data_IF_386200232240
#
_entry.id   IF_386200232240
#
_cell.length_a   1.000
_cell.length_b   1.000
_cell.length_c   1.000
_cell.angle_alpha   90.00
_cell.angle_beta   90.00
_cell.angle_gamma   90.00
#
_symmetry.space_group_name_H-M   'P 1'
#
loop_
_entity.id
_entity.type
_entity.pdbx_description
1 polymer ?
#
# COMPACT_ATOMS: atom_id res chain seq x y z
N UNK A 1 -10.72 -13.12 -7.06
CA UNK A 1 -10.44 -12.29 -6.24
C UNK A 1 -11.32 -12.70 -4.81
N UNK A 2 -12.42 -13.37 -4.75
CA UNK A 2 -12.78 -13.66 -3.21
C UNK A 2 -13.01 -14.94 -2.79
N UNK A 3 -11.85 -15.69 -3.45
CA UNK A 3 -11.51 -17.19 -2.78
C UNK A 3 -9.96 -16.40 -2.45
N UNK A 4 -9.16 -15.69 -2.46
CA UNK A 4 -8.11 -14.95 -2.32
C UNK A 4 -8.61 -14.28 -1.04
N UNK A 5 -9.29 -13.72 -1.16
CA UNK A 5 -9.56 -12.54 0.53
C UNK A 5 -10.02 -13.93 1.57
N UNK A 6 -10.92 -15.09 1.18
CA UNK A 6 -11.15 -15.91 1.98
C UNK A 6 -10.12 -16.75 2.72
N UNK A 7 -8.89 -17.31 2.00
CA UNK A 7 -7.62 -17.55 1.95
C UNK A 7 -7.24 -16.93 2.84
N UNK A 8 -6.98 -15.29 3.01
CA UNK A 8 -6.33 -14.52 3.84
C UNK A 8 -6.83 -14.41 5.33
N UNK A 9 -8.17 -14.73 5.38
CA UNK A 9 -8.77 -14.36 6.40
C UNK A 9 -9.00 -15.98 7.60
N UNK A 10 -9.60 -16.99 6.65
CA UNK A 10 -9.75 -18.47 7.12
C UNK A 10 -8.46 -19.20 7.51
N UNK A 11 -7.18 -19.25 6.78
CA UNK A 11 -5.98 -19.52 6.39
C UNK A 11 -4.66 -19.02 7.13
N UNK A 12 -4.96 -17.61 6.85
CA UNK A 12 -3.76 -17.03 7.02
C UNK A 12 -3.78 -15.96 8.82
N UNK A 13 -5.42 -15.63 8.79
CA UNK A 13 -5.98 -14.90 9.85
C UNK A 13 -5.42 -13.60 9.87
N UNK A 14 -5.41 -13.14 8.69
CA UNK A 14 -4.60 -11.76 8.25
C UNK A 14 -5.77 -10.48 9.19
N UNK A 15 -6.85 -10.91 9.40
CA UNK A 15 -8.09 -9.99 9.89
C UNK A 15 -8.36 -9.48 11.45
N UNK A 16 -7.06 -10.45 11.61
CA UNK A 16 -6.70 -10.21 13.18
C UNK A 16 -5.98 -9.20 13.48
N UNK A 17 -5.33 -9.06 12.66
CA UNK A 17 -4.10 -7.61 12.49
C UNK A 17 -4.69 -6.47 11.66
N UNK A 18 -5.56 -6.54 11.29
CA UNK A 18 -6.65 -5.06 10.27
C UNK A 18 -7.87 -5.18 9.62
N UNK A 19 -8.45 -4.23 10.38
CA UNK A 19 -10.31 -4.04 9.47
C UNK A 19 -9.82 -3.89 8.12
N UNK A 20 -8.77 -3.58 7.47
CA UNK A 20 -7.92 -2.67 6.38
C UNK A 20 -8.20 -3.86 5.16
N UNK A 21 -8.04 -5.37 5.65
CA UNK A 21 -7.68 -6.43 4.53
C UNK A 21 -8.47 -6.64 3.66
N UNK A 22 -9.76 -6.30 3.86
CA UNK A 22 -10.32 -6.49 2.05
C UNK A 22 -9.89 -5.65 1.13
N UNK A 23 -9.77 -4.21 1.54
CA UNK A 23 -8.85 -3.45 0.54
C UNK A 23 -7.60 -4.00 0.39
N UNK A 24 -6.22 -4.27 1.25
CA UNK A 24 -4.88 -4.77 1.19
C UNK A 24 -5.10 -5.73 -0.20
N UNK A 25 -6.25 -6.86 0.51
CA UNK A 25 -5.90 -8.09 -0.45
C UNK A 25 -6.12 -7.66 -2.04
N UNK A 26 -7.40 -6.55 -2.21
CA UNK A 26 -8.02 -6.09 -3.04
C UNK A 26 -6.89 -5.47 -4.27
N UNK A 27 -5.74 -4.63 -4.18
CA UNK A 27 -4.59 -3.76 -4.49
C UNK A 27 -3.49 -5.02 -4.91
N UNK A 28 -3.23 -5.60 -3.43
CA UNK A 28 -2.18 -6.54 -4.25
C UNK A 28 -2.63 -7.72 -5.00
N UNK A 29 -4.25 -8.06 -5.25
CA UNK A 29 -4.09 -9.04 -6.02
C UNK A 29 -4.50 -8.21 -7.62
N UNK A 30 -5.17 -6.63 -7.34
CA UNK A 30 -4.69 -5.72 -8.55
C UNK A 30 -3.40 -5.59 -9.26
N UNK A 31 -2.46 -5.41 -8.77
CA UNK A 31 -0.88 -5.37 -9.00
C UNK A 31 -0.30 -6.90 -9.24
N UNK A 32 -0.88 -7.85 -8.99
CA UNK A 32 -0.09 -9.09 -9.20
C UNK A 32 -0.75 -8.99 -10.33
N UNK A 33 -1.86 -9.36 -10.54
CA UNK A 33 -2.82 -9.73 -12.52
C UNK A 33 -1.98 -8.35 -13.14
N UNK A 34 -1.93 -7.24 -12.86
CA UNK A 34 -1.18 -6.04 -13.41
C UNK A 34 0.18 -6.91 -14.29
N UNK A 35 0.96 -7.02 -13.34
CA UNK A 35 2.33 -7.41 -13.30
C UNK A 35 2.77 -9.07 -13.89
N UNK A 36 1.58 -10.13 -13.50
CA UNK A 36 1.72 -11.54 -14.45
C UNK A 36 1.10 -11.06 -15.93
N UNK A 37 0.44 -10.83 -16.60
CA UNK A 37 -0.17 -10.68 -17.49
C UNK A 37 1.16 -10.41 -18.44
N UNK A 38 2.45 -9.48 -17.96
CA UNK A 38 3.11 -9.31 -18.91
C UNK A 38 4.40 -10.75 -19.03
N UNK A 39 4.09 -11.57 -18.16
CA UNK A 39 4.70 -13.36 -18.83
C UNK A 39 4.07 -13.94 -19.71
N UNK A 40 2.85 -13.77 -20.34
CA UNK A 40 2.47 -14.77 -21.56
C UNK A 40 0.95 -14.14 -21.73
N UNK A 41 1.23 -14.35 -23.26
CA UNK A 41 -0.27 -14.04 -23.97
C UNK A 41 -0.96 -15.19 -24.22
N UNK A 42 -2.03 -15.31 -23.06
CA UNK A 42 -3.12 -16.07 -23.22
C UNK A 42 -4.41 -15.55 -22.47
N UNK A 43 -5.23 -16.27 -22.25
CA UNK A 43 -7.09 -16.21 -21.73
C UNK A 43 -6.39 -16.13 -20.29
N UNK A 44 -6.12 -14.89 -19.52
CA UNK A 44 -6.13 -15.02 -18.26
C UNK A 44 -7.20 -14.98 -17.50
N UNK A 45 -7.93 -15.89 -16.65
CA UNK A 45 -8.75 -15.76 -15.85
C UNK A 45 -8.41 -14.88 -15.14
N UNK A 46 -9.45 -13.95 -14.92
CA UNK A 46 -8.95 -12.34 -14.42
C UNK A 46 -10.03 -12.94 -13.14
N UNK A 47 -10.69 -13.81 -12.32
CA UNK A 47 -10.99 -14.51 -11.18
C UNK A 47 -9.78 -15.16 -10.09
N UNK A 48 -9.31 -16.12 -11.07
CA UNK A 48 -7.70 -16.51 -10.63
C UNK A 48 -6.65 -15.80 -10.07
N UNK A 49 -5.80 -16.29 -10.00
CA UNK A 49 -4.24 -15.99 -10.12
C UNK A 49 -3.27 -17.58 -10.40
N UNK A 50 -2.46 -17.20 -10.92
CA UNK A 50 -1.76 -18.08 -11.13
C UNK A 50 -0.61 -18.16 -10.27
N UNK A 51 0.36 -19.36 -10.57
CA UNK A 51 1.80 -19.77 -9.54
C UNK A 51 2.18 -18.38 -9.06
N UNK A 52 2.53 -17.67 -10.26
CA UNK A 52 3.43 -16.67 -10.09
C UNK A 52 2.93 -15.10 -9.79
N UNK A 53 1.85 -15.17 -9.85
CA UNK A 53 0.97 -13.91 -9.83
C UNK A 53 0.63 -14.45 -7.90
N UNK A 54 0.18 -15.84 -7.43
CA UNK A 54 0.31 -15.92 -6.12
C UNK A 54 1.37 -15.33 -5.15
N UNK A 55 2.54 -15.85 -5.98
CA UNK A 55 3.34 -15.52 -5.22
C UNK A 55 3.70 -13.75 -5.33
N UNK A 56 3.69 -13.42 -5.88
CA UNK A 56 3.68 -11.54 -6.31
C UNK A 56 2.86 -11.14 -5.45
N UNK A 57 1.39 -11.28 -4.92
CA UNK A 57 0.04 -11.16 -4.28
C UNK A 57 0.45 -11.20 -2.91
N UNK A 58 1.56 -12.65 -2.67
CA UNK A 58 1.43 -12.36 -1.40
C UNK A 58 2.32 -11.59 -0.93
N UNK A 59 3.73 -11.10 -2.02
CA UNK A 59 4.72 -9.80 -1.78
C UNK A 59 3.58 -8.71 -1.68
N UNK A 60 3.08 -8.51 -2.23
CA UNK A 60 2.62 -7.08 -2.38
C UNK A 60 1.15 -7.08 -0.82
N UNK A 61 0.58 -8.22 -0.93
CA UNK A 61 -0.63 -8.37 0.64
C UNK A 61 0.59 -7.94 1.80
N UNK A 62 2.34 -8.03 1.88
CA UNK A 62 2.72 -7.70 2.89
C UNK A 62 3.30 -6.38 3.10
N UNK A 63 3.92 -5.97 1.51
CA UNK A 63 3.71 -4.64 1.30
C UNK A 63 3.02 -3.26 1.55
N UNK A 64 1.66 -3.96 1.15
CA UNK A 64 0.39 -3.02 1.69
C UNK A 64 0.32 -3.04 2.90
N UNK A 65 0.37 -4.18 3.70
CA UNK A 65 0.30 -4.09 5.83
C UNK A 65 1.06 -3.26 6.13
N UNK A 66 2.34 -3.33 5.98
CA UNK A 66 3.67 -2.36 6.21
C UNK A 66 3.07 -0.89 5.87
N UNK A 67 2.86 -0.54 4.75
CA UNK A 67 2.23 0.44 4.22
C UNK A 67 0.86 1.43 4.79
N UNK A 68 -0.28 0.58 5.38
CA UNK A 68 -1.31 0.24 6.04
C UNK A 68 -0.92 0.78 7.15
N UNK A 69 0.13 0.15 8.12
CA UNK A 69 0.33 0.58 9.39
C UNK A 69 1.03 1.95 9.09
N UNK A 70 1.86 2.24 8.32
CA UNK A 70 2.29 3.51 7.84
C UNK A 70 1.64 4.47 8.22
N UNK A 71 0.54 4.64 7.22
CA UNK A 71 -0.56 5.44 7.05
C UNK A 71 -1.53 5.66 8.15
N UNK A 72 -1.88 4.73 8.77
CA UNK A 72 -2.53 4.93 10.01
C UNK A 72 -2.14 5.77 11.23
N UNK A 73 -0.86 5.49 11.09
CA UNK A 73 0.20 6.14 12.39
C UNK A 73 0.69 7.52 11.81
N UNK A 74 0.21 8.19 10.79
CA UNK A 74 0.38 9.22 10.16
C UNK A 74 -1.49 9.98 9.81
N UNK A 75 -1.62 9.03 9.52
CA UNK A 75 -3.57 9.68 10.03
C UNK A 75 -3.97 10.18 11.55
N UNK A 76 -3.75 11.14 11.95
CA UNK A 76 -3.91 11.48 13.61
C UNK A 76 -5.50 11.45 13.20
N UNK A 77 -6.22 12.14 12.46
CA UNK A 77 -7.38 11.81 11.88
C UNK A 77 -8.49 11.26 12.38
N UNK A 78 -7.98 9.90 11.30
CA UNK A 78 -8.31 8.49 11.07
C UNK A 78 -9.20 8.74 9.48
N UNK A 79 -9.37 9.93 8.91
CA UNK A 79 -10.22 10.07 8.09
C UNK A 79 -10.18 9.35 6.65
N UNK A 80 -8.47 8.93 6.51
CA UNK A 80 -8.08 8.30 5.31
C UNK A 80 -7.68 8.82 4.51
N UNK A 81 -7.07 10.39 5.06
CA UNK A 81 -6.27 11.46 4.26
C UNK A 81 -5.26 11.49 4.76
N UNK A 82 -4.08 11.94 4.84
CA UNK A 82 -3.17 13.09 5.72
C UNK A 82 -3.02 14.43 5.42
N UNK A 83 -3.38 15.54 5.77
CA UNK A 83 -2.90 16.69 5.83
C UNK A 83 -1.28 16.71 5.73
N UNK A 84 -1.31 18.24 5.34
CA UNK A 84 0.44 18.74 6.07
C UNK A 84 0.64 18.87 7.18
N UNK A 85 -0.23 18.85 8.14
CA UNK A 85 0.37 18.81 9.08
C UNK A 85 0.79 17.72 10.01
N UNK A 86 -0.41 16.68 9.72
CA UNK A 86 -0.17 15.66 10.11
C UNK A 86 0.92 14.64 9.44
N UNK A 87 1.13 14.83 8.09
CA UNK A 87 2.58 14.04 7.58
C UNK A 87 4.07 14.99 8.33
N UNK A 88 4.18 16.31 8.98
CA UNK A 88 5.16 17.12 9.31
C UNK A 88 5.13 16.61 10.38
N UNK A 89 3.96 16.11 11.31
CA UNK A 89 4.28 15.46 12.56
C UNK A 89 4.94 14.11 12.57
N UNK A 90 4.61 13.67 11.46
CA UNK A 90 4.95 11.90 11.69
C UNK A 90 6.50 11.53 11.07
N UNK A 91 7.43 12.82 10.52
CA UNK A 91 8.32 13.10 9.67
C UNK A 91 9.44 11.87 10.81
N UNK A 92 9.33 12.23 11.92
CA UNK A 92 10.60 11.41 12.86
C UNK A 92 9.96 10.53 12.96
N UNK A 93 8.58 9.69 13.09
CA UNK A 93 8.39 8.33 12.88
C UNK A 93 8.58 7.29 11.90
N UNK A 94 8.52 8.52 10.81
CA UNK A 94 8.90 8.10 9.50
C UNK A 94 10.30 7.47 9.01
N UNK A 95 11.05 7.73 9.98
CA UNK A 95 12.70 7.11 9.95
C UNK A 95 12.57 6.04 10.33
N UNK A 96 11.68 4.96 11.50
CA UNK A 96 11.84 3.82 11.58
C UNK A 96 11.31 2.82 10.23
N UNK A 97 10.70 3.58 8.86
CA UNK A 97 10.45 3.28 7.44
C UNK A 97 12.16 3.06 6.87
N UNK A 98 12.85 4.52 7.58
CA UNK A 98 14.19 4.19 6.60
C UNK A 98 14.01 5.34 5.98
N UNK A 99 12.75 6.47 5.79
CA UNK A 99 12.47 7.47 5.19
C UNK A 99 13.25 8.40 5.72
N UNK A 100 14.13 9.51 5.12
CA UNK A 100 14.78 10.75 5.07
C UNK A 100 13.91 11.48 4.71
N UNK A 101 13.56 12.82 5.20
CA UNK A 101 12.64 13.95 4.96
C UNK A 101 13.48 15.00 5.58
N UNK A 102 14.07 15.88 5.25
CA UNK A 102 14.75 16.87 4.85
C UNK A 102 13.74 18.26 5.15
N UNK A 103 13.39 17.81 4.24
CA UNK A 103 11.77 19.24 3.74
C UNK A 103 10.27 18.75 3.94
N UNK A 104 9.72 18.56 4.88
CA UNK A 104 8.24 17.84 5.07
C UNK A 104 7.41 18.75 3.96
N UNK A 105 7.51 20.16 3.68
CA UNK A 105 6.45 21.40 3.04
C UNK A 105 6.84 21.08 1.79
N UNK A 106 7.95 20.33 1.10
CA UNK A 106 8.33 20.34 0.21
C UNK A 106 7.54 18.47 -0.50
N UNK A 107 8.50 17.28 0.74
CA UNK A 107 7.96 16.43 0.25
C UNK A 107 6.48 15.99 -0.20
N UNK A 108 5.83 16.80 1.16
CA UNK A 108 4.33 16.50 1.39
C UNK A 108 3.77 17.55 -0.48
N UNK A 109 4.05 18.23 -0.81
CA UNK A 109 3.77 19.14 -2.48
C UNK A 109 4.37 17.93 -3.39
N UNK A 110 5.39 16.98 -3.40
CA UNK A 110 5.58 16.09 -4.10
C UNK A 110 4.55 14.90 -4.30
N UNK A 111 4.03 14.42 -2.81
CA UNK A 111 3.16 13.54 -2.90
C UNK A 111 1.53 13.71 -3.19
N UNK A 112 1.05 15.36 -3.01
CA UNK A 112 -0.07 15.53 -3.47
C UNK A 112 -0.17 16.36 -4.64
N UNK A 113 0.03 15.61 -5.72
CA UNK A 113 0.00 15.67 -7.12
C UNK A 113 -1.13 16.62 -8.01
N UNK A 114 -1.82 16.38 -7.04
CA UNK A 114 -3.47 16.87 -7.12
C UNK A 114 -3.74 18.31 -6.74
N UNK A 115 -2.87 18.74 -5.55
CA UNK A 115 -2.75 19.88 -5.08
C UNK A 115 -3.90 19.95 -4.03
N UNK A 116 -4.65 18.92 -3.43
CA UNK A 116 -5.78 19.21 -2.82
C UNK A 116 -5.58 19.38 -1.63
N UNK A 117 -4.44 19.44 -0.77
CA UNK A 117 -4.03 19.80 0.54
C UNK A 117 -3.99 18.05 1.20
N UNK A 118 -4.74 17.20 0.83
CA UNK A 118 -4.92 15.76 1.56
C UNK A 118 -4.27 14.95 0.73
N UNK A 119 -3.37 13.79 0.87
CA UNK A 119 -2.95 12.91 0.25
C UNK A 119 -3.36 11.45 0.85
N UNK A 120 -4.21 10.78 -0.31
CA UNK A 120 -5.22 9.94 0.16
C UNK A 120 -4.01 8.67 0.30
N UNK A 121 -4.28 7.54 0.82
CA UNK A 121 -3.26 6.42 0.89
C UNK A 121 -2.55 6.00 -0.60
N UNK A 122 -2.98 5.39 -1.79
CA UNK A 122 -2.67 5.39 -2.71
C UNK A 122 -1.63 6.42 -3.56
N UNK A 123 -1.21 7.96 -2.94
CA UNK A 123 -0.57 8.82 -3.60
C UNK A 123 0.46 8.41 -2.30
N UNK A 124 0.18 7.80 -1.33
CA UNK A 124 1.27 8.10 -0.18
C UNK A 124 1.91 6.81 -0.48
N UNK A 125 1.41 5.78 -0.62
CA UNK A 125 1.73 4.02 -0.66
C UNK A 125 3.16 4.13 -2.27
N UNK A 126 2.56 4.95 -2.99
CA UNK A 126 3.32 5.38 -4.28
C UNK A 126 4.89 5.95 -4.20
N UNK A 127 4.69 7.12 -3.60
CA UNK A 127 5.59 7.72 -3.19
C UNK A 127 6.94 7.22 -2.22
N UNK A 128 5.89 6.55 -1.17
CA UNK A 128 7.04 5.46 -0.09
C UNK A 128 7.60 4.28 -0.90
N UNK A 129 6.65 3.36 -1.35
CA UNK A 129 7.74 2.62 -2.40
C UNK A 129 8.86 2.99 -3.23
N UNK A 130 8.94 4.37 -3.89
CA UNK A 130 9.62 5.08 -4.58
C UNK A 130 10.98 5.06 -3.71
N UNK A 131 10.55 5.65 -2.35
CA UNK A 131 11.74 6.50 -1.77
C UNK A 131 12.22 5.28 -0.85
N UNK A 132 11.45 3.81 -0.84
CA UNK A 132 12.51 2.89 0.46
C UNK A 132 13.23 1.87 -0.61
N UNK A 133 12.95 1.68 -2.13
CA UNK A 133 13.61 1.15 -2.85
C UNK A 133 14.90 1.94 -3.17
N UNK A 134 15.49 3.20 -2.67
CA UNK A 134 16.70 3.18 -2.63
C UNK A 134 17.82 3.56 -1.86
N UNK A 135 17.73 2.91 -1.39
CA UNK A 135 19.39 2.37 -0.06
C UNK A 135 19.53 0.84 -0.49
#
# INVERSE_FOLDING_TARGET
MEEVYQGCVSILQLDEFTTRLRSIVKRAFTKAKSMGNTAGVGQCDDEFVEFLEFRLMLCYIYDYLELTVMFEEIDTSGNMLVDAREFKAAVPKMGEWGLVIEDPDTIFKEIDDNGSGQVPFDELAAWASRSSAGH
#
